data_IF_316368694265
#
_entry.id   IF_316368694265
#
_cell.length_a   1.000
_cell.length_b   1.000
_cell.length_c   1.000
_cell.angle_alpha   90.00
_cell.angle_beta   90.00
_cell.angle_gamma   90.00
#
_symmetry.space_group_name_H-M   'P 1'
#
loop_
_entity.id
_entity.type
_entity.pdbx_description
1 polymer ?
#
# COMPACT_ATOMS: atom_id res chain seq x y z
N UNK A 1 18.11 -16.32 19.25
CA UNK A 1 18.67 -16.13 17.38
C UNK A 1 18.14 -14.42 17.80
N UNK A 2 18.98 -13.35 17.08
CA UNK A 2 18.94 -12.02 17.20
C UNK A 2 17.73 -12.36 15.84
N UNK A 3 16.54 -11.23 15.90
CA UNK A 3 15.97 -11.21 14.37
C UNK A 3 16.46 -10.16 13.53
N UNK A 4 17.06 -10.40 12.39
CA UNK A 4 17.83 -9.96 11.30
C UNK A 4 17.01 -8.61 11.51
N UNK A 5 17.84 -7.25 11.04
CA UNK A 5 17.52 -6.22 10.75
C UNK A 5 16.93 -5.34 9.31
N UNK A 6 15.59 -5.62 8.98
CA UNK A 6 15.14 -5.33 7.55
C UNK A 6 15.93 -4.47 6.87
N UNK A 7 16.09 -4.38 5.69
CA UNK A 7 17.29 -3.71 4.81
C UNK A 7 16.14 -2.58 4.47
N UNK A 8 16.76 -1.38 3.95
CA UNK A 8 15.92 -0.18 3.37
C UNK A 8 14.97 -0.99 2.26
N UNK A 9 15.63 -1.40 1.27
CA UNK A 9 14.20 -1.77 0.10
C UNK A 9 13.09 -2.45 1.10
N UNK A 10 13.01 -2.90 2.05
CA UNK A 10 11.81 -3.84 2.70
C UNK A 10 11.35 -2.29 3.29
N UNK A 11 11.85 -2.00 4.16
CA UNK A 11 11.44 -0.56 5.15
C UNK A 11 10.81 0.59 3.54
N UNK A 12 11.35 0.64 2.58
CA UNK A 12 10.90 1.79 1.62
C UNK A 12 9.75 0.93 0.48
N UNK A 13 9.71 -0.45 0.69
CA UNK A 13 8.20 -0.94 0.25
C UNK A 13 7.28 -0.75 1.02
N UNK A 14 7.40 -1.17 1.96
CA UNK A 14 6.21 -1.13 3.48
C UNK A 14 5.75 0.26 3.54
N UNK A 15 6.84 1.60 3.44
CA UNK A 15 6.05 2.94 3.06
C UNK A 15 5.26 3.07 2.00
N UNK A 16 5.69 2.79 0.89
CA UNK A 16 5.15 3.04 -0.62
C UNK A 16 3.46 1.90 -0.46
N UNK A 17 3.25 0.83 0.97
CA UNK A 17 1.94 0.37 0.75
C UNK A 17 1.37 1.37 1.51
N UNK A 18 1.86 1.27 2.74
CA UNK A 18 1.42 2.46 3.43
C UNK A 18 0.81 3.56 2.84
N UNK A 19 1.64 4.55 2.47
CA UNK A 19 1.25 5.87 1.12
C UNK A 19 -0.30 4.91 0.09
N UNK A 20 -0.09 3.95 -0.32
CA UNK A 20 -1.25 3.48 -1.43
C UNK A 20 -2.28 3.57 -0.52
N UNK A 21 -2.41 3.28 0.54
CA UNK A 21 -3.79 2.93 1.08
C UNK A 21 -4.44 4.55 1.41
N UNK A 22 -3.55 5.38 1.54
CA UNK A 22 -4.20 7.11 1.41
C UNK A 22 -5.07 7.46 -0.30
N UNK A 23 -5.09 6.68 -0.86
CA UNK A 23 -5.25 6.58 -1.87
C UNK A 23 -6.91 6.25 -2.00
N UNK A 24 -7.23 5.32 -0.88
CA UNK A 24 -8.90 4.98 -0.86
C UNK A 24 -9.53 6.08 -0.11
N UNK A 25 -10.60 6.60 -0.58
CA UNK A 25 -11.96 7.56 -1.29
C UNK A 25 -12.98 7.32 -0.57
N UNK A 26 -13.77 7.29 0.55
CA UNK A 26 -14.76 6.54 1.28
C UNK A 26 -15.57 7.99 1.06
N UNK A 27 -16.54 7.84 0.47
CA UNK A 27 -17.59 9.57 0.60
C UNK A 27 -18.52 9.62 1.55
N UNK A 28 -18.24 8.61 2.96
CA UNK A 28 -19.18 8.98 3.95
C UNK A 28 -17.61 9.25 4.77
N UNK A 29 -16.67 9.21 4.39
CA UNK A 29 -15.65 9.78 5.43
C UNK A 29 -15.27 11.12 4.78
N UNK A 30 -15.40 11.61 3.42
CA UNK A 30 -15.20 13.14 2.72
C UNK A 30 -15.65 13.80 3.70
N UNK A 31 -14.72 14.82 4.15
CA UNK A 31 -14.36 16.03 4.64
C UNK A 31 -13.70 17.08 3.91
N UNK A 32 -13.83 18.14 4.74
CA UNK A 32 -12.86 19.51 4.23
C UNK A 32 -11.71 19.04 3.48
N UNK A 33 -10.91 18.51 4.00
CA UNK A 33 -9.52 17.43 3.67
C UNK A 33 -9.57 16.76 2.12
N UNK A 34 -11.04 16.85 1.55
CA UNK A 34 -11.15 16.21 0.59
C UNK A 34 -10.04 16.38 -1.04
N UNK A 35 -10.31 16.02 -1.67
CA UNK A 35 -9.34 16.16 -3.43
C UNK A 35 -9.89 17.46 -3.79
N UNK A 36 -9.65 18.15 -4.82
CA UNK A 36 -10.07 18.78 -5.63
C UNK A 36 -11.62 17.67 -6.65
N UNK A 37 -12.36 18.22 -6.47
CA UNK A 37 -13.62 17.28 -7.23
C UNK A 37 -14.62 16.87 -6.33
N UNK A 38 -14.47 16.26 -5.32
CA UNK A 38 -15.01 15.74 -4.03
C UNK A 38 -15.89 16.60 -3.77
N UNK A 39 -17.19 16.85 -4.18
CA UNK A 39 -18.24 17.57 -3.50
C UNK A 39 -18.91 17.05 -2.54
N UNK A 40 -18.63 17.04 -1.53
CA UNK A 40 -19.04 16.83 0.01
C UNK A 40 -20.85 16.43 -0.25
N UNK A 41 -21.63 17.05 -0.45
CA UNK A 41 -23.33 17.24 -0.64
C UNK A 41 -23.07 16.74 -1.73
N UNK A 42 -22.73 15.98 -2.80
CA UNK A 42 -23.31 15.50 -4.07
C UNK A 42 -23.67 13.99 -3.80
N UNK A 43 -24.61 13.43 -3.04
CA UNK A 43 -25.07 12.07 -2.74
C UNK A 43 -25.69 11.54 -4.07
N UNK A 44 -25.25 11.63 -5.58
CA UNK A 44 -25.97 11.04 -5.92
C UNK A 44 -25.15 9.72 -6.78
N UNK A 45 -26.14 8.82 -7.86
CA UNK A 45 -25.14 7.61 -7.92
C UNK A 45 -23.54 7.72 -9.08
N UNK A 46 -23.88 9.07 -9.65
CA UNK A 46 -22.82 9.58 -10.17
C UNK A 46 -21.49 9.68 -9.54
N UNK A 47 -21.83 10.37 -8.57
CA UNK A 47 -20.60 10.78 -7.37
C UNK A 47 -20.37 9.33 -6.31
N UNK A 48 -21.52 8.54 -5.96
CA UNK A 48 -20.50 7.32 -5.72
C UNK A 48 -19.75 5.83 -6.98
N UNK A 49 -20.10 6.28 -8.10
CA UNK A 49 -19.40 5.37 -9.28
C UNK A 49 -18.85 6.27 -9.08
N UNK A 50 -18.13 7.70 -9.46
CA UNK A 50 -16.55 8.33 -9.35
C UNK A 50 -15.83 7.55 -7.93
N UNK A 51 -16.45 7.42 -6.69
CA UNK A 51 -15.61 6.95 -5.35
C UNK A 51 -14.81 5.79 -5.92
N UNK A 52 -15.98 4.95 -6.45
CA UNK A 52 -16.02 3.37 -6.34
C UNK A 52 -14.96 3.10 -7.60
N UNK A 53 -14.70 4.31 -8.99
CA UNK A 53 -13.71 4.46 -10.22
C UNK A 53 -12.52 4.49 -9.37
N UNK A 54 -12.33 5.38 -8.43
CA UNK A 54 -11.07 6.06 -7.96
C UNK A 54 -10.54 5.03 -6.63
N UNK A 55 -11.49 4.16 -6.27
CA UNK A 55 -11.48 3.26 -5.17
C UNK A 55 -11.00 1.88 -6.02
N UNK A 56 -11.17 1.72 -7.27
CA UNK A 56 -10.60 0.35 -8.07
C UNK A 56 -8.94 0.77 -8.45
N UNK A 57 -9.04 1.74 -8.80
CA UNK A 57 -7.57 2.41 -9.25
C UNK A 57 -6.42 2.27 -8.22
N UNK A 58 -6.65 2.66 -6.28
CA UNK A 58 -6.24 2.39 -5.73
C UNK A 58 -6.17 1.68 -5.29
N UNK A 59 -6.98 0.17 -5.22
CA UNK A 59 -6.98 -1.45 -4.51
C UNK A 59 -6.02 -1.54 -6.09
N UNK A 60 -5.85 -1.77 -6.89
CA UNK A 60 -4.87 -1.79 -7.93
C UNK A 60 -3.25 -1.22 -7.52
N UNK A 61 -3.09 -0.33 -6.86
CA UNK A 61 -1.89 0.35 -6.81
C UNK A 61 -1.57 -0.49 -5.72
N UNK A 62 -2.72 -0.50 -4.73
CA UNK A 62 -1.91 -1.25 -3.23
C UNK A 62 -2.02 -2.50 -3.43
N UNK A 63 -2.58 -3.51 -4.46
CA UNK A 63 -1.78 -4.83 -4.55
C UNK A 63 -0.06 -4.62 -5.17
N UNK A 64 -0.50 -3.76 -6.40
CA UNK A 64 1.37 -3.85 -6.54
C UNK A 64 2.27 -3.86 -5.75
N UNK A 65 2.30 -2.67 -4.87
CA UNK A 65 2.88 -2.06 -3.64
C UNK A 65 2.83 -3.31 -2.54
N UNK A 66 2.03 -4.26 -2.68
CA UNK A 66 2.05 -5.46 -1.69
C UNK A 66 3.07 -6.65 -2.02
N UNK A 67 2.91 -7.10 -3.82
CA UNK A 67 3.62 -7.49 -4.22
C UNK A 67 5.06 -7.23 -4.37
N UNK A 68 5.79 -5.87 -4.72
CA UNK A 68 6.71 -5.53 -4.13
C UNK A 68 7.39 -5.52 -2.62
N UNK A 69 6.83 -5.37 -1.81
CA UNK A 69 6.72 -5.94 -0.70
C UNK A 69 7.09 -7.20 -0.36
N UNK A 70 6.41 -8.21 -0.89
CA UNK A 70 6.53 -9.65 -0.79
C UNK A 70 7.80 -9.91 -1.30
N UNK A 71 8.11 -9.37 -2.59
CA UNK A 71 9.45 -9.90 -3.45
C UNK A 71 10.35 -9.21 -2.50
N UNK A 72 10.24 -7.56 -2.04
CA UNK A 72 11.55 -7.25 -0.93
C UNK A 72 11.51 -8.21 -0.13
N UNK A 73 11.02 -8.82 1.02
CA UNK A 73 10.80 -9.58 1.94
C UNK A 73 11.80 -11.26 1.51
N UNK A 74 11.12 -11.91 0.69
CA UNK A 74 11.41 -12.82 -0.34
C UNK A 74 13.20 -12.91 -0.48
N UNK A 75 13.69 -11.56 -1.08
CA UNK A 75 15.04 -11.48 -1.31
C UNK A 75 15.73 -11.59 -0.23
N UNK A 76 15.22 -10.65 1.10
CA UNK A 76 15.59 -10.40 2.35
C UNK A 76 16.17 -11.40 3.13
N UNK A 77 14.98 -12.32 3.00
CA UNK A 77 14.77 -13.33 4.14
C UNK A 77 15.46 -14.66 3.33
N UNK A 78 15.53 -14.61 2.06
CA UNK A 78 16.36 -16.09 1.38
C UNK A 78 18.01 -15.70 1.76
N UNK A 79 18.46 -14.42 1.62
CA UNK A 79 19.63 -13.93 1.72
C UNK A 79 20.00 -14.52 3.30
N UNK A 80 19.56 -14.06 4.34
CA UNK A 80 19.34 -14.49 5.97
C UNK A 80 19.63 -15.88 5.98
N UNK A 81 18.44 -16.46 4.96
CA UNK A 81 18.32 -18.32 5.41
C UNK A 81 19.95 -18.91 4.80
N UNK A 82 20.50 -18.66 3.81
CA UNK A 82 21.89 -18.79 2.69
C UNK A 82 22.87 -18.27 3.93
N UNK A 83 23.00 -17.30 4.18
CA UNK A 83 24.03 -17.00 4.99
C UNK A 83 24.46 -18.05 6.35
N UNK A 84 23.12 -18.02 6.70
CA UNK A 84 22.85 -18.91 8.27
C UNK A 84 23.45 -20.44 8.12
N UNK A 85 23.11 -20.54 6.53
CA UNK A 85 23.71 -22.29 6.33
C UNK A 85 24.94 -22.37 5.37
N UNK A 86 25.35 -21.83 5.49
CA UNK A 86 26.82 -21.40 5.03
C UNK A 86 27.99 -21.03 6.14
N UNK A 87 27.30 -20.70 7.53
CA UNK A 87 28.29 -20.36 8.56
C UNK A 87 28.17 -21.58 9.57
N UNK A 88 27.41 -22.55 9.34
CA UNK A 88 27.30 -23.83 10.10
C UNK A 88 28.25 -25.58 9.22
#
# INVERSE_FOLDING_TARGET
MSTPTPPAGVLDALASLRAAFDGIHVMHECRDDCPAGCDLSDYSEAAYRRHDERNFDAREEIHARAEDLVAALDEWLNRVGTEAEATR
#
